data_IF_764513651829
#
_entry.id   IF_764513651829
#
_cell.length_a   1.000
_cell.length_b   1.000
_cell.length_c   1.000
_cell.angle_alpha   90.00
_cell.angle_beta   90.00
_cell.angle_gamma   90.00
#
_symmetry.space_group_name_H-M   'P 1'
#
loop_
_entity.id
_entity.type
_entity.pdbx_description
1 polymer ?
#
# COMPACT_ATOMS: atom_id res chain seq x y z
N UNK A 1 -19.27 1.68 10.07
CA UNK A 1 -18.26 0.60 10.73
C UNK A 1 -18.93 0.42 11.95
N UNK A 2 -19.16 -0.87 12.56
CA UNK A 2 -19.60 -1.06 13.88
C UNK A 2 -18.76 -2.90 14.59
N UNK A 3 -19.00 -2.67 15.96
CA UNK A 3 -18.56 -3.53 16.39
C UNK A 3 -18.98 -4.29 16.87
N UNK A 4 -19.06 -5.79 16.87
CA UNK A 4 -20.09 -6.89 17.24
C UNK A 4 -19.30 -7.68 18.23
N UNK A 5 -20.19 -8.72 19.05
CA UNK A 5 -19.98 -10.04 19.34
C UNK A 5 -20.16 -11.05 18.65
N UNK A 6 -19.71 -12.13 18.16
CA UNK A 6 -20.15 -13.21 17.11
C UNK A 6 -19.46 -14.58 17.43
N UNK A 7 -20.02 -15.71 18.45
CA UNK A 7 -19.66 -16.91 18.90
C UNK A 7 -18.40 -16.72 19.48
N UNK A 8 -18.31 -15.91 20.88
CA UNK A 8 -17.29 -15.23 21.71
C UNK A 8 -15.87 -14.32 21.12
N UNK A 9 -16.31 -14.28 20.13
CA UNK A 9 -15.28 -13.28 19.49
C UNK A 9 -15.83 -11.51 19.22
N UNK A 10 -14.93 -10.78 19.21
CA UNK A 10 -15.10 -9.37 18.96
C UNK A 10 -14.78 -8.77 17.35
N UNK A 11 -16.07 -8.64 16.60
CA UNK A 11 -15.38 -8.55 15.26
C UNK A 11 -15.78 -7.16 14.77
N UNK A 12 -15.21 -6.75 13.69
CA UNK A 12 -15.37 -5.57 12.91
C UNK A 12 -15.74 -5.26 11.70
N UNK A 13 -17.44 -5.11 11.87
CA UNK A 13 -18.14 -4.78 10.85
C UNK A 13 -17.92 -3.68 9.50
N UNK A 14 -17.82 -3.68 8.67
CA UNK A 14 -17.50 -2.77 7.75
C UNK A 14 -18.49 -2.71 6.41
N UNK A 15 -18.74 -1.67 6.20
CA UNK A 15 -20.46 -1.66 5.42
C UNK A 15 -19.65 -1.13 4.10
N UNK A 16 -20.50 -1.33 2.69
CA UNK A 16 -19.88 -0.40 1.49
C UNK A 16 -21.49 -0.59 0.65
N UNK A 17 -21.67 0.43 0.80
CA UNK A 17 -22.83 1.22 0.11
C UNK A 17 -22.95 0.56 -1.32
N UNK A 18 -21.59 1.25 -1.95
CA UNK A 18 -21.42 1.50 -3.24
C UNK A 18 -21.30 0.13 -4.11
N UNK A 19 -21.07 -0.93 -3.40
CA UNK A 19 -20.85 -2.66 -3.31
C UNK A 19 -19.16 -2.56 -3.46
N UNK A 20 -18.65 -3.88 -3.70
CA UNK A 20 -17.37 -4.77 -3.46
C UNK A 20 -17.20 -5.01 -2.22
N UNK A 21 -17.70 -5.56 -1.47
CA UNK A 21 -17.89 -5.89 -0.49
C UNK A 21 -16.98 -7.57 -0.39
N UNK A 22 -17.19 -8.18 -1.42
CA UNK A 22 -17.28 -9.77 -1.78
C UNK A 22 -15.45 -9.49 -2.54
N UNK A 23 -15.47 -8.73 -3.18
CA UNK A 23 -13.81 -8.14 -3.60
C UNK A 23 -13.18 -8.09 -2.66
N UNK A 24 -13.27 -7.00 -1.61
CA UNK A 24 -12.36 -7.03 -0.56
C UNK A 24 -11.82 -7.66 0.13
N UNK A 25 -13.40 -8.94 0.44
CA UNK A 25 -12.90 -9.81 1.80
C UNK A 25 -12.24 -10.96 1.09
N UNK A 26 -12.71 -10.79 -0.70
CA UNK A 26 -11.84 -12.01 -1.37
C UNK A 26 -10.07 -11.50 -1.29
N UNK A 27 -10.01 -10.48 -0.95
CA UNK A 27 -8.51 -9.90 -1.62
C UNK A 27 -7.69 -10.12 -0.12
N UNK A 28 -9.01 -9.77 1.22
CA UNK A 28 -8.12 -9.93 2.27
C UNK A 28 -7.79 -11.50 3.12
N UNK A 29 -8.89 -12.56 2.21
CA UNK A 29 -8.70 -13.96 2.36
C UNK A 29 -7.37 -14.30 1.80
N UNK A 30 -7.19 -13.93 0.38
CA UNK A 30 -5.79 -14.11 -0.20
C UNK A 30 -4.51 -13.36 0.24
N UNK A 31 -4.62 -12.17 1.09
CA UNK A 31 -3.63 -11.80 1.64
C UNK A 31 -3.41 -12.57 3.32
N UNK A 32 -4.11 -13.16 4.06
CA UNK A 32 -4.09 -13.75 5.18
C UNK A 32 -4.10 -14.86 4.66
N UNK A 33 -3.79 -15.60 3.89
CA UNK A 33 -3.22 -17.06 3.36
C UNK A 33 -1.78 -16.65 2.50
N UNK A 34 -1.26 -15.57 2.72
CA UNK A 34 -0.21 -15.21 2.02
C UNK A 34 1.23 -15.30 3.20
N UNK A 35 2.53 -14.65 2.83
CA UNK A 35 3.74 -14.36 3.60
C UNK A 35 3.48 -13.57 4.33
N UNK A 36 2.20 -12.31 3.85
CA UNK A 36 1.85 -11.22 4.53
C UNK A 36 0.67 -11.31 6.41
N UNK A 37 -0.01 -12.37 5.90
CA UNK A 37 -1.19 -12.64 6.72
C UNK A 37 -0.82 -13.40 8.01
N UNK A 38 -1.19 -14.81 7.79
CA UNK A 38 -1.26 -15.25 9.11
C UNK A 38 0.06 -16.19 9.43
N UNK A 39 1.32 -16.04 8.57
CA UNK A 39 2.68 -16.60 8.68
C UNK A 39 3.59 -15.69 9.23
N UNK A 40 2.88 -13.78 9.00
CA UNK A 40 3.93 -12.75 9.56
C UNK A 40 3.76 -12.88 11.19
N UNK A 41 4.65 -12.48 11.69
CA UNK A 41 4.66 -12.06 13.41
C UNK A 41 5.22 -11.11 13.64
N UNK A 42 4.13 -10.14 13.77
CA UNK A 42 2.85 -10.78 14.03
C UNK A 42 1.84 -10.12 12.53
N UNK A 43 0.91 -11.31 12.34
CA UNK A 43 -0.01 -10.92 11.23
C UNK A 43 0.04 -9.55 10.45
N UNK A 44 -0.05 -9.46 9.25
CA UNK A 44 0.01 -7.72 8.55
C UNK A 44 -1.55 -7.40 8.52
N UNK A 45 -2.19 -7.88 8.54
CA UNK A 45 -4.03 -7.55 8.73
C UNK A 45 -4.38 -7.83 9.70
N UNK A 46 -6.02 -7.78 10.33
CA UNK A 46 -6.81 -8.42 10.68
C UNK A 46 -7.55 -9.77 9.67
N UNK A 47 -7.15 -11.22 10.51
CA UNK A 47 -8.07 -11.87 9.83
C UNK A 47 -9.65 -11.79 9.36
N UNK A 48 -9.40 -11.95 8.28
CA UNK A 48 -11.24 -11.70 7.77
C UNK A 48 -11.95 -13.11 8.30
N UNK A 49 -13.46 -12.99 8.42
CA UNK A 49 -14.04 -13.45 8.83
C UNK A 49 -15.23 -14.02 8.04
N UNK A 50 -15.41 -13.21 7.45
CA UNK A 50 -17.01 -13.33 6.48
C UNK A 50 -17.27 -12.09 5.80
N UNK A 51 -18.38 -12.47 4.70
CA UNK A 51 -18.56 -11.28 4.24
C UNK A 51 -20.88 -11.35 4.20
N UNK A 52 -21.59 -10.95 4.05
CA UNK A 52 -22.66 -10.55 3.94
C UNK A 52 -23.05 -9.74 2.47
N UNK A 53 -23.07 -10.37 1.48
CA UNK A 53 -23.18 -9.97 -0.29
C UNK A 53 -24.71 -9.05 0.18
N UNK A 54 -25.58 -9.82 0.59
CA UNK A 54 -27.21 -8.74 0.59
C UNK A 54 -26.71 -7.73 1.40
N UNK A 55 -26.02 -7.83 2.56
CA UNK A 55 -25.80 -6.01 3.69
C UNK A 55 -25.10 -5.25 2.84
N UNK A 56 -23.68 -6.55 2.20
CA UNK A 56 -22.70 -5.21 1.41
C UNK A 56 -22.05 -5.34 2.31
N UNK A 57 -21.85 -5.93 3.55
CA UNK A 57 -21.00 -6.16 4.68
C UNK A 57 -19.38 -7.30 4.80
N UNK A 58 -18.38 -6.55 5.43
CA UNK A 58 -17.15 -6.95 5.36
C UNK A 58 -17.17 -7.88 7.14
N UNK A 59 -16.69 -8.75 7.23
CA UNK A 59 -16.84 -9.31 8.74
C UNK A 59 -15.29 -9.19 9.48
N UNK A 60 -14.58 -8.38 10.06
CA UNK A 60 -12.64 -8.79 10.10
C UNK A 60 -12.41 -9.25 11.81
N UNK A 61 -11.69 -9.83 12.07
CA UNK A 61 -11.13 -9.28 13.58
C UNK A 61 -10.99 -8.36 14.32
N UNK A 62 -11.73 -7.75 15.29
CA UNK A 62 -11.66 -6.46 16.09
C UNK A 62 -10.17 -6.56 16.62
N UNK A 63 -9.25 -5.96 16.45
CA UNK A 63 -7.88 -5.23 16.85
C UNK A 63 -8.21 -3.98 18.08
N UNK A 64 -7.46 -4.22 19.19
CA UNK A 64 -7.20 -3.39 19.83
C UNK A 64 -5.84 -2.85 19.44
N UNK A 65 -5.78 -1.05 19.49
CA UNK A 65 -4.64 -0.46 19.15
C UNK A 65 -4.89 0.68 18.65
N UNK A 66 -3.99 1.57 18.51
CA UNK A 66 -4.16 3.15 18.16
C UNK A 66 -3.40 3.10 16.97
N UNK A 67 -4.41 4.40 15.91
CA UNK A 67 -4.02 4.85 14.73
C UNK A 67 -2.78 5.46 15.34
N UNK A 68 -1.43 5.21 13.83
CA UNK A 68 -0.11 5.75 14.60
C UNK A 68 -0.19 7.37 13.78
N UNK A 69 -0.98 7.75 13.35
CA UNK A 69 -1.28 8.92 13.03
C UNK A 69 -2.73 9.10 12.68
N UNK A 70 -3.36 11.02 12.60
CA UNK A 70 -4.88 10.75 12.28
C UNK A 70 -4.65 12.39 11.55
N UNK A 71 -6.27 12.87 11.02
CA UNK A 71 -5.62 13.81 9.74
C UNK A 71 -5.74 15.14 10.78
N UNK A 72 -4.46 16.10 10.04
CA UNK A 72 -3.62 17.51 11.02
C UNK A 72 -3.15 16.71 11.85
N UNK A 73 -2.64 15.24 12.16
CA UNK A 73 -1.98 15.02 13.23
C UNK A 73 -0.87 13.83 12.87
N UNK A 74 0.48 14.11 12.92
CA UNK A 74 1.32 12.77 12.03
C UNK A 74 1.44 11.86 13.59
N UNK A 75 1.23 11.88 14.29
CA UNK A 75 1.31 10.97 15.77
C UNK A 75 2.69 10.14 16.17
N UNK A 76 2.59 8.97 15.88
CA UNK A 76 3.57 8.46 15.84
C UNK A 76 4.52 7.56 14.21
N UNK A 77 4.03 8.33 13.53
CA UNK A 77 3.93 7.54 12.01
C UNK A 77 5.08 8.15 11.60
N UNK A 78 5.88 9.20 11.91
CA UNK A 78 7.46 9.46 12.03
C UNK A 78 8.58 8.50 12.52
N UNK A 79 8.39 8.40 13.75
CA UNK A 79 9.03 7.94 14.71
C UNK A 79 9.03 6.43 14.30
N UNK A 80 7.56 5.45 13.67
CA UNK A 80 7.52 4.36 13.53
C UNK A 80 7.81 4.34 11.78
N UNK A 81 8.48 4.77 11.40
CA UNK A 81 8.65 5.01 9.51
C UNK A 81 10.00 3.88 9.20
N UNK A 82 10.50 3.49 10.17
CA UNK A 82 11.39 2.24 9.50
C UNK A 82 10.82 0.92 10.01
N UNK A 83 9.53 0.72 10.81
CA UNK A 83 8.95 -0.52 11.12
C UNK A 83 7.61 -0.38 10.02
N UNK A 84 7.03 0.53 9.43
CA UNK A 84 6.15 1.08 8.60
C UNK A 84 6.64 0.76 7.26
N UNK A 85 7.85 0.72 6.43
CA UNK A 85 9.06 0.49 6.04
C UNK A 85 9.02 -1.16 5.61
N UNK A 86 9.36 -1.60 5.92
CA UNK A 86 9.40 -3.21 6.62
C UNK A 86 7.47 -3.83 6.03
N UNK A 87 6.73 -3.10 6.66
CA UNK A 87 5.19 -3.80 7.04
C UNK A 87 5.13 -3.33 5.24
N UNK A 88 5.04 -2.72 4.90
CA UNK A 88 5.07 -1.89 2.92
C UNK A 88 5.75 -3.20 2.16
N UNK A 89 7.03 -3.62 2.60
CA UNK A 89 7.72 -4.01 1.65
C UNK A 89 7.53 -5.88 2.14
N UNK A 90 6.60 -6.38 3.20
CA UNK A 90 6.21 -7.36 3.21
C UNK A 90 5.11 -7.50 2.08
N UNK A 91 3.64 -6.44 2.45
CA UNK A 91 2.75 -6.47 1.99
C UNK A 91 3.26 -6.56 0.45
N UNK A 92 4.16 -5.87 -0.17
CA UNK A 92 4.26 -5.46 -1.79
C UNK A 92 5.11 -7.04 -2.32
N UNK A 93 5.70 -8.19 -1.32
CA UNK A 93 6.24 -9.43 -1.14
C UNK A 93 5.08 -10.25 -1.13
N UNK A 94 4.42 -10.08 -0.84
CA UNK A 94 3.13 -11.17 -0.36
C UNK A 94 2.83 -11.94 -1.73
N UNK A 95 3.19 -11.53 -2.80
CA UNK A 95 3.06 -12.52 -3.79
C UNK A 95 1.36 -13.15 -4.39
N UNK A 96 0.53 -11.93 -3.59
CA UNK A 96 -0.71 -11.64 -3.81
C UNK A 96 -1.24 -11.03 -4.81
N UNK A 97 -1.94 -11.16 -5.85
CA UNK A 97 -2.11 -11.13 -7.22
C UNK A 97 -4.25 -10.19 -7.24
N UNK A 98 -4.41 -9.32 -7.58
CA UNK A 98 -5.79 -8.56 -7.64
C UNK A 98 -5.88 -8.61 -9.00
N UNK A 99 -7.55 -8.54 -9.64
CA UNK A 99 -7.92 -8.09 -10.95
C UNK A 99 -7.26 -6.28 -11.30
N UNK A 100 -7.81 -5.75 -10.04
CA UNK A 100 -7.72 -4.19 -10.52
C UNK A 100 -6.37 -3.83 -10.26
N UNK A 101 -6.35 -3.39 -11.51
CA UNK A 101 -4.80 -2.51 -11.77
C UNK A 101 -4.79 -0.69 -12.21
N UNK A 102 -3.52 -0.80 -11.68
CA UNK A 102 -3.64 1.09 -11.65
C UNK A 102 -3.41 1.42 -13.08
N UNK A 103 -4.36 2.38 -13.81
CA UNK A 103 -3.83 2.80 -15.51
C UNK A 103 -3.07 4.18 -15.13
N UNK A 104 -1.61 4.22 -15.60
CA UNK A 104 -1.07 5.53 -15.95
C UNK A 104 -1.42 6.76 -16.46
N UNK A 105 -2.20 6.04 -17.27
CA UNK A 105 -3.24 7.32 -18.20
C UNK A 105 -4.30 7.69 -17.49
N UNK A 106 -5.34 6.98 -16.93
CA UNK A 106 -6.33 7.43 -16.06
C UNK A 106 -5.69 7.98 -15.06
N UNK A 107 -4.64 8.33 -14.23
CA UNK A 107 -4.10 8.87 -13.18
C UNK A 107 -4.07 10.27 -13.85
N UNK A 108 -3.53 10.60 -14.89
CA UNK A 108 -3.48 11.68 -15.79
C UNK A 108 -4.92 12.92 -16.27
N UNK A 109 -5.14 11.49 -17.14
CA UNK A 109 -6.47 12.11 -17.36
C UNK A 109 -7.84 12.40 -15.47
N UNK A 110 -7.35 11.73 -14.94
CA UNK A 110 -7.87 12.56 -13.17
C UNK A 110 -7.62 13.62 -12.93
N UNK A 111 -6.12 13.56 -13.13
CA UNK A 111 -5.15 14.97 -12.46
C UNK A 111 -5.48 15.90 -13.37
N UNK A 112 -6.00 15.83 -14.32
CA UNK A 112 -6.36 16.91 -15.01
C UNK A 112 -7.79 17.39 -14.78
N UNK A 113 -8.75 16.60 -14.58
CA UNK A 113 -9.92 16.71 -14.47
C UNK A 113 -10.60 17.81 -13.31
N UNK A 114 -9.35 17.11 -11.92
CA UNK A 114 -9.17 17.97 -10.73
C UNK A 114 -8.48 19.62 -11.20
N UNK A 115 -7.55 19.36 -12.20
CA UNK A 115 -7.62 20.86 -12.45
C UNK A 115 -8.59 21.79 -12.77
N UNK A 116 -9.23 20.99 -13.77
CA UNK A 116 -10.45 21.71 -14.76
C UNK A 116 -11.35 22.31 -13.50
N UNK A 117 -11.95 21.35 -12.12
CA UNK A 117 -12.34 21.47 -11.26
C UNK A 117 -12.09 22.59 -10.50
N UNK A 118 -10.67 22.49 -10.09
CA UNK A 118 -9.88 23.63 -9.11
C UNK A 118 -10.18 24.95 -9.68
N UNK A 119 -10.08 24.88 -11.44
CA UNK A 119 -9.99 26.21 -12.78
C UNK A 119 -11.43 26.87 -12.06
N UNK A 120 -12.63 26.14 -11.91
CA UNK A 120 -13.76 26.79 -11.86
C UNK A 120 -13.66 27.44 -10.42
N UNK A 121 -13.19 26.51 -9.52
CA UNK A 121 -13.79 26.83 -8.11
C UNK A 121 -12.49 28.60 -7.66
N UNK A 122 -11.41 28.87 -8.67
CA UNK A 122 -10.42 29.44 -8.22
C UNK A 122 -11.14 30.74 -8.65
N UNK A 123 -10.72 32.03 -7.73
CA UNK A 123 -11.12 33.18 -8.23
C UNK A 123 -10.31 33.78 -9.31
N UNK A 124 -10.36 34.93 -9.84
CA UNK A 124 -9.70 35.56 -11.22
C UNK A 124 -8.43 35.72 -11.01
N UNK A 125 -7.95 35.77 -10.01
CA UNK A 125 -6.11 36.84 -9.89
C UNK A 125 -5.59 35.24 -9.20
N UNK A 126 -6.04 34.32 -8.81
CA UNK A 126 -4.99 32.82 -8.76
C UNK A 126 -4.64 32.22 -9.64
N UNK A 127 -2.86 32.03 -9.22
CA UNK A 127 -1.88 31.39 -10.16
C UNK A 127 -2.41 30.28 -10.03
N UNK A 128 -2.75 29.40 -9.13
CA UNK A 128 -3.04 28.05 -8.90
C UNK A 128 -3.38 27.38 -9.86
N UNK A 129 -4.56 27.29 -10.45
CA UNK A 129 -4.73 26.89 -11.76
C UNK A 129 -3.46 26.68 -12.87
N UNK A 130 -2.83 27.42 -13.18
CA UNK A 130 -1.66 27.46 -13.86
C UNK A 130 -0.58 26.62 -13.36
N UNK A 131 -0.68 26.90 -12.10
CA UNK A 131 0.67 25.77 -11.66
C UNK A 131 -0.03 24.51 -11.52
N UNK A 132 -1.00 24.03 -11.11
CA UNK A 132 -1.20 22.90 -11.11
C UNK A 132 -1.40 22.55 -12.33
N UNK A 133 -1.97 23.30 -13.08
CA UNK A 133 -1.87 22.22 -14.73
C UNK A 133 -0.45 21.89 -15.41
N UNK A 134 0.46 23.05 -15.10
CA UNK A 134 1.91 22.71 -15.51
C UNK A 134 2.51 21.79 -14.56
N UNK A 135 2.33 21.22 -13.21
CA UNK A 135 2.19 20.08 -12.85
C UNK A 135 1.81 19.10 -13.32
N UNK A 136 0.76 19.01 -13.47
CA UNK A 136 0.09 17.86 -14.74
C UNK A 136 0.77 17.26 -15.54
N UNK A 137 1.08 18.38 -16.60
CA UNK A 137 1.54 18.30 -18.01
C UNK A 137 2.92 17.74 -17.46
N UNK A 138 3.42 18.25 -16.80
CA UNK A 138 5.09 17.82 -16.52
C UNK A 138 4.87 15.98 -15.77
N UNK A 139 4.01 15.61 -15.16
CA UNK A 139 3.87 14.32 -14.48
C UNK A 139 3.68 13.57 -16.17
N UNK A 140 2.85 14.35 -16.73
CA UNK A 140 2.16 13.31 -17.78
C UNK A 140 3.35 13.48 -18.77
N UNK A 141 4.28 13.94 -19.23
CA UNK A 141 5.32 14.03 -19.82
C UNK A 141 6.59 12.95 -19.27
N UNK A 142 6.09 12.99 -17.44
CA UNK A 142 7.32 12.42 -17.24
C UNK A 142 7.08 10.52 -16.48
N UNK A 143 5.73 10.31 -16.73
CA UNK A 143 5.25 8.95 -16.40
C UNK A 143 5.61 8.19 -18.27
N UNK A 144 6.75 7.04 -17.58
CA UNK A 144 7.61 6.23 -18.43
C UNK A 144 6.60 4.77 -18.21
N UNK A 145 7.42 3.59 -18.72
CA UNK A 145 6.58 2.71 -19.12
C UNK A 145 6.42 1.79 -17.76
N UNK A 146 5.36 1.32 -17.75
CA UNK A 146 5.02 0.47 -15.76
C UNK A 146 6.01 -0.29 -15.56
N UNK A 147 6.59 0.02 -14.20
CA UNK A 147 7.52 -1.09 -13.79
C UNK A 147 6.91 -1.82 -13.41
N UNK A 148 7.49 -3.06 -12.18
CA UNK A 148 7.25 -4.13 -11.82
C UNK A 148 5.84 -3.75 -10.82
N UNK A 149 4.90 -4.48 -11.30
CA UNK A 149 3.34 -4.46 -10.49
C UNK A 149 3.75 -5.10 -9.07
N UNK A 150 3.31 -5.02 -8.03
CA UNK A 150 3.04 -5.80 -6.98
C UNK A 150 1.88 -4.60 -6.21
N UNK A 151 1.28 -6.45 -5.12
CA UNK A 151 -0.14 -5.84 -5.05
C UNK A 151 0.07 -4.29 -3.93
N UNK A 152 -0.84 -3.32 -3.83
CA UNK A 152 -0.26 -1.77 -3.59
C UNK A 152 -1.44 -1.30 -2.67
N UNK A 153 -1.25 -1.48 -1.08
CA UNK A 153 -2.57 -0.99 -0.47
C UNK A 153 -3.27 0.16 -0.78
N UNK A 154 -2.81 1.15 -1.16
CA UNK A 154 -3.84 2.31 -2.05
C UNK A 154 -4.24 3.45 -1.76
N UNK A 155 -4.41 3.51 -0.26
CA UNK A 155 -4.38 4.35 0.75
C UNK A 155 -3.29 4.65 1.49
N UNK A 156 -2.15 4.21 1.76
CA UNK A 156 -0.95 4.10 2.50
C UNK A 156 -0.63 5.27 3.43
N UNK A 157 -1.74 5.54 4.47
CA UNK A 157 -1.00 6.09 5.34
C UNK A 157 -1.33 6.23 6.40
N UNK A 158 -0.73 6.87 7.64
CA UNK A 158 -0.65 6.55 8.95
C UNK A 158 -2.24 6.37 9.79
N UNK A 159 -3.21 6.76 9.17
CA UNK A 159 -4.84 6.14 9.76
C UNK A 159 -5.00 5.25 9.14
N UNK A 160 -4.06 4.17 8.51
CA UNK A 160 -4.56 2.77 8.39
C UNK A 160 -3.24 2.13 8.51
N UNK A 161 -2.59 2.40 9.50
CA UNK A 161 -2.11 1.35 10.42
C UNK A 161 -1.95 1.60 11.71
N UNK A 162 -2.40 0.94 12.01
CA UNK A 162 -2.79 0.71 13.35
C UNK A 162 -1.37 -0.23 14.56
N UNK A 163 -1.00 0.31 15.52
CA UNK A 163 -0.20 0.11 16.47
C UNK A 163 -0.58 -0.76 17.83
N UNK A 164 -0.64 -1.91 17.47
CA UNK A 164 -1.41 -3.10 18.30
C UNK A 164 -0.09 -3.68 19.58
N UNK A 165 -0.37 -4.29 20.51
CA UNK A 165 0.30 -4.49 21.79
C UNK A 165 1.39 -5.31 20.53
N UNK A 166 0.98 -6.37 19.45
CA UNK A 166 1.82 -7.07 18.73
C UNK A 166 2.55 -6.41 18.08
N UNK A 167 2.20 -5.29 17.66
CA UNK A 167 2.91 -4.47 16.78
C UNK A 167 2.27 -3.89 15.49
N UNK A 168 2.59 -3.58 14.74
CA UNK A 168 1.69 -2.95 13.56
C UNK A 168 1.17 -4.04 12.71
N UNK A 169 -0.30 -3.62 12.36
CA UNK A 169 -1.40 -3.88 11.53
C UNK A 169 -1.89 -3.16 10.51
N UNK A 170 -1.86 -3.41 8.78
CA UNK A 170 -2.57 -2.48 8.11
C UNK A 170 -3.85 -2.81 8.11
N UNK A 171 -4.91 -1.76 8.06
CA UNK A 171 -6.21 -1.72 7.30
C UNK A 171 -6.46 -1.14 6.58
N UNK A 172 -8.15 -1.08 6.23
CA UNK A 172 -8.40 -0.53 5.14
C UNK A 172 -8.22 -0.50 3.60
N UNK A 173 -8.38 -2.18 3.33
CA UNK A 173 -8.20 -2.38 2.05
C UNK A 173 -8.89 -2.41 1.13
N UNK A 174 -10.16 -1.21 0.66
CA UNK A 174 -10.88 -0.82 0.29
C UNK A 174 -10.38 -0.19 -1.63
N UNK A 175 -8.86 0.05 -1.56
CA UNK A 175 -8.23 0.69 -2.53
C UNK A 175 -7.12 -0.07 -2.86
N UNK A 176 -6.91 -1.50 -2.48
CA UNK A 176 -6.09 -2.62 -2.72
C UNK A 176 -6.08 -2.49 -4.25
N UNK A 177 -4.71 -2.70 -4.86
CA UNK A 177 -4.98 -3.05 -6.58
C UNK A 177 -3.10 -3.14 -6.52
N UNK A 178 -3.35 -3.61 -8.34
CA UNK A 178 -1.62 -4.07 -8.73
C UNK A 178 -1.18 -2.51 -8.97
N UNK A 179 0.04 -2.05 -8.42
CA UNK A 179 0.58 -0.68 -8.90
C UNK A 179 1.84 -0.94 -8.39
N UNK A 180 2.71 -0.07 -9.24
CA UNK A 180 4.19 0.28 -8.69
C UNK A 180 4.76 0.97 -6.97
N UNK A 181 5.43 0.40 -6.36
CA UNK A 181 5.89 0.19 -5.04
C UNK A 181 6.00 1.65 -4.37
N UNK A 182 6.55 2.49 -6.01
CA UNK A 182 6.68 4.20 -5.31
C UNK A 182 5.09 4.69 -4.82
N UNK A 183 3.92 4.21 -5.70
CA UNK A 183 2.64 4.41 -5.43
C UNK A 183 2.60 4.81 -3.87
N UNK A 184 2.33 3.70 -3.10
CA UNK A 184 2.35 3.46 -1.85
C UNK A 184 3.07 4.38 -0.96
N UNK A 185 4.52 4.22 -0.98
CA UNK A 185 5.57 5.54 -0.66
C UNK A 185 5.05 6.95 -1.05
N UNK A 186 5.04 7.18 -2.51
CA UNK A 186 4.77 8.31 -2.65
C UNK A 186 3.07 9.19 -1.59
N UNK A 187 2.24 8.18 -1.28
CA UNK A 187 0.80 8.36 -0.91
C UNK A 187 1.40 8.51 0.72
N UNK A 188 2.00 8.03 1.45
CA UNK A 188 2.73 8.34 2.97
C UNK A 188 3.58 9.68 2.84
N UNK A 189 4.43 9.69 1.69
CA UNK A 189 4.78 11.17 1.88
C UNK A 189 3.96 12.10 1.50
N UNK A 190 3.01 12.59 0.51
CA UNK A 190 2.22 13.19 0.32
C UNK A 190 1.49 13.64 1.31
N UNK A 191 0.78 12.60 2.20
CA UNK A 191 0.22 12.07 3.06
C UNK A 191 0.32 13.21 4.44
N UNK A 192 2.10 13.26 4.69
CA UNK A 192 2.99 13.84 5.76
C UNK A 192 2.58 15.30 5.33
N UNK A 193 2.77 15.55 3.94
CA UNK A 193 3.14 16.60 3.49
C UNK A 193 1.53 17.87 3.65
N UNK A 194 0.78 17.32 3.07
CA UNK A 194 -0.48 17.80 3.69
C UNK A 194 -0.69 18.14 4.96
N UNK A 195 -0.79 17.06 6.14
CA UNK A 195 -0.69 17.49 7.26
C UNK A 195 -0.06 18.48 7.97
N UNK A 196 1.67 18.61 7.36
CA UNK A 196 2.83 19.60 8.15
C UNK A 196 1.83 21.11 7.64
N UNK A 197 1.00 21.24 6.00
CA UNK A 197 0.54 22.09 5.59
C UNK A 197 -0.84 22.97 6.19
N UNK A 198 -1.18 21.51 6.68
CA UNK A 198 -2.81 21.45 7.35
C UNK A 198 -2.58 22.18 8.99
N UNK A 199 -1.14 22.27 9.52
CA UNK A 199 -1.29 22.28 11.19
C UNK A 199 -0.20 23.61 11.38
N UNK A 200 0.09 24.17 9.89
CA UNK A 200 1.07 25.35 9.82
C UNK A 200 2.13 25.12 10.07
N UNK A 201 2.26 24.36 9.75
CA UNK A 201 4.50 23.87 9.24
C UNK A 201 4.39 23.65 8.18
N UNK A 202 6.03 24.46 7.86
CA UNK A 202 6.21 23.91 6.29
C UNK A 202 6.36 22.77 5.72
N UNK A 203 5.35 22.45 5.00
CA UNK A 203 5.53 20.93 4.68
C UNK A 203 6.63 20.45 3.84
N UNK A 204 7.00 19.02 4.43
CA UNK A 204 8.52 18.21 3.86
C UNK A 204 8.29 17.02 3.21
N UNK A 205 8.84 16.48 1.92
CA UNK A 205 9.13 15.57 1.68
C UNK A 205 9.82 14.13 2.45
N UNK A 206 10.71 14.56 3.16
CA UNK A 206 11.61 13.83 4.19
C UNK A 206 11.18 12.86 4.60
N UNK A 207 9.97 12.78 4.80
CA UNK A 207 9.47 11.70 5.90
C UNK A 207 9.01 10.71 4.60
N UNK A 208 8.31 10.97 3.53
CA UNK A 208 8.75 10.48 2.36
C UNK A 208 9.94 9.44 1.63
N UNK A 209 10.80 10.43 1.90
CA UNK A 209 12.01 9.79 1.77
C UNK A 209 12.64 8.83 2.29
N UNK A 210 12.51 9.19 4.19
CA UNK A 210 13.04 8.15 4.99
C UNK A 210 12.25 6.83 4.61
N UNK A 211 10.75 7.05 4.39
CA UNK A 211 9.82 5.60 4.07
C UNK A 211 10.39 4.91 2.98
N UNK A 212 11.21 5.56 1.61
CA UNK A 212 11.48 4.87 0.82
C UNK A 212 12.84 4.68 1.22
N UNK A 213 13.52 4.67 2.06
CA UNK A 213 15.02 4.47 2.06
C UNK A 213 15.00 3.51 3.21
N UNK A 214 14.04 3.43 4.30
CA UNK A 214 13.87 2.31 4.96
C UNK A 214 13.41 0.89 4.00
N UNK A 215 12.81 1.14 3.26
CA UNK A 215 12.04 0.35 2.14
C UNK A 215 13.30 -0.58 0.92
N UNK A 216 13.74 0.11 1.00
CA UNK A 216 15.18 0.01 -0.12
C UNK A 216 16.17 -0.78 0.60
N UNK A 217 16.35 -0.54 1.89
CA UNK A 217 17.60 -0.95 3.04
C UNK A 217 16.92 -2.53 3.27
N UNK A 218 15.77 -2.57 3.51
CA UNK A 218 14.73 -3.78 3.66
C UNK A 218 14.70 -4.84 2.56
N UNK A 219 14.24 -3.85 1.52
CA UNK A 219 14.63 -5.15 0.50
C UNK A 219 16.07 -5.55 0.20
N UNK A 220 17.31 -5.01 0.08
CA UNK A 220 18.54 -5.16 -0.30
C UNK A 220 18.99 -6.26 0.89
N UNK A 221 18.71 -6.08 2.71
CA UNK A 221 19.35 -6.91 3.26
C UNK A 221 18.18 -8.45 2.93
N UNK A 222 17.10 -8.19 2.41
CA UNK A 222 16.37 -9.89 2.05
C UNK A 222 17.39 -10.60 1.02
N UNK A 223 17.80 -9.79 -0.34
CA UNK A 223 18.82 -10.20 -1.85
C UNK A 223 19.49 -10.77 -0.96
N UNK A 224 20.24 -10.28 -0.11
CA UNK A 224 21.80 -10.64 0.62
C UNK A 224 21.28 -11.82 1.52
N UNK A 225 19.84 -12.05 1.82
CA UNK A 225 19.91 -13.16 2.44
C UNK A 225 19.78 -14.63 2.30
N UNK A 226 18.63 -14.00 0.34
CA UNK A 226 18.38 -15.04 0.30
C UNK A 226 19.80 -15.78 -1.04
N UNK A 227 20.52 -15.04 -1.42
CA UNK A 227 21.54 -15.80 -1.50
C UNK A 227 22.76 -16.29 -1.03
N UNK A 228 22.87 -16.08 0.09
CA UNK A 228 23.66 -16.87 1.30
C UNK A 228 23.12 -17.96 1.77
N UNK A 229 21.49 -18.24 1.95
CA UNK A 229 21.19 -19.50 2.21
C UNK A 229 21.12 -20.45 0.78
N UNK A 230 21.84 -20.48 -0.40
CA UNK A 230 21.39 -21.63 -1.03
C UNK A 230 20.05 -21.26 -1.15
N UNK A 231 20.16 -22.53 -2.90
CA UNK A 231 18.50 -23.15 -3.24
C UNK A 231 18.51 -24.43 -2.31
N UNK A 232 17.76 -24.12 -1.32
CA UNK A 232 17.11 -24.94 -0.48
C UNK A 232 16.08 -25.55 -1.63
N UNK A 233 15.91 -27.14 -1.46
CA UNK A 233 14.89 -27.83 -2.06
C UNK A 233 13.25 -27.46 -1.41
N UNK A 234 13.00 -26.59 -2.01
CA UNK A 234 11.61 -25.84 -2.25
C UNK A 234 11.54 -24.69 -3.03
N UNK A 235 12.02 -23.44 -2.79
CA UNK A 235 12.09 -22.39 -3.51
C UNK A 235 12.02 -21.94 -4.75
N UNK A 236 10.92 -22.76 -5.74
CA UNK A 236 11.35 -22.77 -7.72
C UNK A 236 10.27 -21.42 -8.16
N UNK A 237 10.12 -20.40 -7.12
CA UNK A 237 8.64 -19.96 -7.51
C UNK A 237 9.22 -18.22 -7.83
N UNK A 238 10.57 -17.96 -7.10
CA UNK A 238 11.33 -16.57 -6.58
C UNK A 238 11.72 -15.86 -8.06
N UNK A 239 12.18 -17.03 -8.62
CA UNK A 239 12.75 -16.07 -9.96
C UNK A 239 12.20 -16.31 -10.96
N UNK A 240 11.98 -15.70 -11.32
CA UNK A 240 10.78 -15.46 -13.34
C UNK A 240 11.84 -16.28 -14.00
N UNK A 241 11.51 -16.76 -15.16
CA UNK A 241 11.68 -17.83 -15.90
C UNK A 241 12.09 -17.10 -17.28
N UNK A 242 13.63 -16.52 -17.28
CA UNK A 242 13.63 -16.42 -18.62
C UNK A 242 14.18 -16.85 -19.17
N UNK A 243 13.26 -18.02 -20.20
CA UNK A 243 13.92 -19.05 -20.96
C UNK A 243 14.42 -18.27 -21.83
N UNK A 244 15.81 -18.34 -22.19
CA UNK A 244 16.57 -18.29 -23.21
C UNK A 244 17.90 -19.48 -22.66
N UNK A 245 17.46 -20.77 -23.80
CA UNK A 245 18.34 -21.86 -23.35
C UNK A 245 19.46 -21.77 -24.27
N UNK A 246 20.83 -21.78 -23.98
CA UNK A 246 21.56 -21.72 -24.89
C UNK A 246 23.23 -23.40 -23.43
N UNK A 247 22.63 -24.06 -24.10
CA UNK A 247 23.93 -25.09 -23.78
C UNK A 247 25.52 -24.65 -22.53
N UNK A 248 25.03 -25.73 -21.70
CA UNK A 248 26.01 -25.99 -20.58
C UNK A 248 26.54 -27.17 -21.88
N UNK A 249 28.38 -26.94 -22.15
CA UNK A 249 29.20 -27.74 -22.12
C UNK A 249 30.19 -27.46 -21.04
N UNK A 250 30.23 -28.90 -20.24
CA UNK A 250 31.16 -29.22 -19.63
C UNK A 250 32.27 -29.62 -20.25
N UNK A 251 33.53 -29.13 -20.15
CA UNK A 251 34.90 -30.10 -20.01
C UNK A 251 35.74 -30.06 -19.17
N UNK A 252 35.91 -31.01 -17.96
CA UNK A 252 36.90 -31.13 -17.09
C UNK A 252 38.14 -31.20 -17.39
N UNK A 253 39.03 -30.42 -17.21
CA UNK A 253 40.61 -30.77 -16.21
C UNK A 253 41.05 -29.80 -15.32
#
# INVERSE_FOLDING_TARGET
>A
MRVDRRGGDTVLVKRYVAGGAEAVHSAMCALWASPFGRSRRPPGLPRPRGVDPVRGEVEMQFLTGDLIGSRGDPGLSVGLTPDVGRLLLDLHRSGVRVDRRRDPAALVRSSRRNVDELTRAAGPRSAVPALARHVVEGLAAAIGPTGRLVVSHGDFSPRNVLLTASGLVLIDFDRLQMAEPARDISYWGAWHWVTGLSSGHLPTWQVGDDLAESYLRSSSGHRDACRLRGPSTGCRRCCGSSTDGRRCNRTRT
#
